data_IF_827509451935
#
_entry.id   IF_827509451935
#
_cell.length_a   1.000
_cell.length_b   1.000
_cell.length_c   1.000
_cell.angle_alpha   90.00
_cell.angle_beta   90.00
_cell.angle_gamma   90.00
#
_symmetry.space_group_name_H-M   'P 1'
#
loop_
_entity.id
_entity.type
_entity.pdbx_description
1 polymer ?
#
# COMPACT_ATOMS: atom_id res chain seq x y z
N UNK A 1 11.28 -22.81 -5.52
CA UNK A 1 10.74 -21.25 -5.52
C UNK A 1 9.45 -21.47 -6.12
N UNK A 2 8.11 -21.47 -5.61
CA UNK A 2 7.31 -21.01 -5.64
C UNK A 2 6.87 -19.54 -5.86
N UNK A 3 7.65 -18.42 -7.20
CA UNK A 3 7.53 -17.17 -7.34
C UNK A 3 6.42 -16.85 -7.87
N UNK A 4 5.73 -17.33 -8.19
CA UNK A 4 4.14 -17.10 -9.00
C UNK A 4 3.42 -18.14 -9.18
N UNK A 5 2.04 -17.53 -8.73
CA UNK A 5 0.88 -18.52 -8.62
C UNK A 5 0.82 -19.57 -10.18
N UNK A 6 0.86 -20.87 -10.15
CA UNK A 6 0.72 -21.40 -11.01
C UNK A 6 -0.27 -21.14 -12.29
N UNK A 7 -1.43 -21.09 -11.95
CA UNK A 7 -2.15 -20.31 -12.74
C UNK A 7 -1.50 -18.93 -13.97
N UNK A 8 -1.19 -18.28 -12.74
CA UNK A 8 -0.38 -16.60 -13.42
C UNK A 8 0.84 -16.96 -14.34
N UNK A 9 1.49 -18.31 -14.08
CA UNK A 9 2.28 -18.64 -14.57
C UNK A 9 2.09 -18.95 -16.15
N UNK A 10 0.81 -20.35 -16.03
CA UNK A 10 0.76 -20.56 -17.70
C UNK A 10 -0.49 -19.85 -18.36
N UNK A 11 -0.78 -18.72 -17.87
CA UNK A 11 -1.15 -17.62 -18.40
C UNK A 11 -0.49 -16.83 -19.15
N UNK A 12 0.84 -16.28 -18.75
CA UNK A 12 1.90 -15.72 -19.01
C UNK A 12 2.54 -16.74 -20.19
N UNK A 13 2.79 -17.65 -19.89
CA UNK A 13 2.86 -18.67 -21.25
C UNK A 13 2.13 -19.24 -22.50
N UNK A 14 0.86 -18.85 -21.89
CA UNK A 14 0.33 -18.94 -22.97
C UNK A 14 0.22 -17.50 -23.55
N UNK A 15 0.20 -16.40 -22.99
CA UNK A 15 0.46 -15.29 -23.40
C UNK A 15 1.43 -14.87 -24.52
N UNK A 16 2.49 -14.96 -23.97
CA UNK A 16 4.11 -14.79 -24.54
C UNK A 16 3.61 -15.87 -26.04
N UNK A 17 3.43 -17.17 -25.98
CA UNK A 17 3.30 -17.64 -27.64
C UNK A 17 2.21 -17.12 -28.52
N UNK A 18 0.92 -16.43 -27.63
CA UNK A 18 0.08 -15.69 -28.49
C UNK A 18 0.86 -14.06 -29.40
N UNK A 19 1.70 -13.42 -28.02
CA UNK A 19 2.29 -11.88 -28.84
C UNK A 19 3.13 -11.97 -29.70
N UNK A 20 4.07 -13.74 -29.43
CA UNK A 20 5.30 -13.95 -30.37
C UNK A 20 4.44 -14.14 -31.78
N UNK A 21 3.64 -15.13 -32.11
CA UNK A 21 2.77 -15.36 -32.86
C UNK A 21 2.48 -14.02 -33.66
N UNK A 22 1.86 -13.10 -33.17
CA UNK A 22 1.75 -11.84 -33.66
C UNK A 22 2.49 -11.21 -34.29
N UNK A 23 3.62 -10.77 -33.33
CA UNK A 23 4.99 -10.63 -33.99
C UNK A 23 5.80 -11.10 -35.32
N UNK A 24 5.80 -12.21 -35.27
CA UNK A 24 6.13 -13.14 -36.02
C UNK A 24 5.33 -12.83 -37.45
N UNK A 25 4.22 -13.01 -37.54
CA UNK A 25 3.19 -12.08 -38.71
C UNK A 25 3.74 -10.60 -39.39
N UNK A 26 3.57 -10.20 -38.03
CA UNK A 26 4.13 -8.48 -38.56
C UNK A 26 5.49 -8.46 -39.03
N UNK A 27 6.38 -9.44 -38.91
CA UNK A 27 7.97 -9.42 -39.37
C UNK A 27 7.82 -9.96 -40.87
N UNK A 28 6.69 -11.15 -40.73
CA UNK A 28 6.46 -11.94 -41.94
C UNK A 28 6.06 -11.19 -43.75
N UNK A 29 5.36 -10.34 -42.95
CA UNK A 29 4.49 -9.48 -44.17
C UNK A 29 5.23 -8.67 -44.82
N UNK A 30 6.69 -8.14 -44.65
CA UNK A 30 7.27 -7.05 -45.30
C UNK A 30 8.88 -7.80 -45.25
N UNK A 31 9.34 -8.74 -44.18
CA UNK A 31 10.27 -9.35 -44.33
C UNK A 31 11.13 -8.06 -43.63
N UNK A 32 10.42 -7.24 -42.41
CA UNK A 32 11.33 -6.76 -41.98
C UNK A 32 11.50 -6.53 -40.45
N UNK A 33 12.26 -6.60 -39.33
CA UNK A 33 12.42 -6.46 -38.27
C UNK A 33 11.49 -5.71 -37.75
N UNK A 34 10.22 -5.57 -37.70
CA UNK A 34 9.32 -4.53 -36.92
C UNK A 34 8.42 -4.77 -36.02
N UNK A 35 7.93 -4.48 -35.02
CA UNK A 35 6.94 -4.64 -33.88
C UNK A 35 5.82 -3.95 -33.69
N UNK A 36 5.56 -2.73 -34.97
CA UNK A 36 4.59 -1.90 -34.47
C UNK A 36 3.37 -2.21 -35.32
N UNK A 37 2.09 -2.22 -34.89
CA UNK A 37 1.04 -2.94 -35.62
C UNK A 37 0.92 -1.65 -37.15
N UNK A 38 0.51 -2.64 -38.23
CA UNK A 38 0.25 -1.94 -39.57
C UNK A 38 -0.48 -1.12 -39.08
N UNK A 39 -0.81 0.31 -39.68
CA UNK A 39 -1.47 1.43 -39.76
C UNK A 39 -2.62 1.62 -40.63
N UNK A 40 -2.30 0.74 -41.66
CA UNK A 40 -3.09 0.93 -43.50
C UNK A 40 -4.32 -0.46 -43.58
N UNK A 41 -5.30 -0.10 -43.14
CA UNK A 41 -6.55 -0.68 -43.03
C UNK A 41 -6.06 -2.11 -44.21
N UNK A 42 -5.94 -2.13 -45.32
CA UNK A 42 -5.80 -3.63 -45.81
C UNK A 42 -4.64 -4.30 -45.20
N UNK A 43 -3.33 -3.87 -45.01
CA UNK A 43 -2.61 -4.72 -44.17
C UNK A 43 -2.90 -5.19 -42.87
N UNK A 44 -3.67 -4.59 -41.63
CA UNK A 44 -4.46 -4.89 -40.62
C UNK A 44 -5.81 -5.99 -41.09
N UNK A 45 -6.28 -5.98 -42.27
CA UNK A 45 -7.15 -7.38 -42.58
C UNK A 45 -6.06 -8.41 -42.77
N UNK A 46 -5.10 -7.97 -43.83
CA UNK A 46 -4.67 -9.22 -44.25
C UNK A 46 -3.80 -10.02 -42.48
N UNK A 47 -3.51 -9.28 -41.95
CA UNK A 47 -2.82 -9.86 -40.01
C UNK A 47 -3.66 -10.32 -39.30
N UNK A 48 -5.15 -10.12 -39.53
CA UNK A 48 -5.84 -10.43 -38.75
C UNK A 48 -6.37 -12.15 -39.17
N UNK A 49 -6.69 -11.88 -40.27
CA UNK A 49 -6.54 -12.99 -41.32
C UNK A 49 -5.81 -13.88 -41.30
N UNK A 50 -4.66 -13.83 -41.24
CA UNK A 50 -3.34 -14.41 -40.87
C UNK A 50 -3.15 -15.50 -39.69
N UNK A 51 -4.22 -14.69 -38.37
CA UNK A 51 -3.81 -15.04 -37.28
C UNK A 51 -5.77 -15.76 -37.05
N UNK A 52 -5.82 -16.20 -38.07
CA UNK A 52 -6.95 -16.66 -37.97
C UNK A 52 -8.14 -16.10 -37.38
N UNK A 53 -8.11 -14.38 -37.14
CA UNK A 53 -9.19 -13.77 -36.61
C UNK A 53 -10.12 -13.33 -38.00
N UNK A 54 -11.64 -13.04 -37.64
CA UNK A 54 -12.87 -12.82 -38.91
C UNK A 54 -12.53 -10.81 -39.61
N UNK A 55 -11.87 -10.24 -38.64
CA UNK A 55 -11.90 -9.08 -38.89
C UNK A 55 -10.71 -8.09 -37.95
N UNK A 56 -9.75 -7.37 -37.80
CA UNK A 56 -8.91 -6.76 -37.53
C UNK A 56 -9.63 -6.10 -36.03
N UNK A 57 -10.94 -5.79 -35.85
CA UNK A 57 -10.94 -5.23 -34.56
C UNK A 57 -11.53 -6.85 -33.82
N UNK A 58 -11.94 -8.07 -33.96
CA UNK A 58 -11.58 -9.27 -33.26
C UNK A 58 -10.70 -9.20 -33.24
N UNK A 59 -9.33 -9.03 -33.99
CA UNK A 59 -7.86 -9.44 -33.29
C UNK A 59 -7.45 -8.59 -32.68
N UNK A 60 -7.38 -7.12 -32.67
CA UNK A 60 -6.98 -6.03 -31.84
C UNK A 60 -8.00 -6.08 -30.26
N UNK A 61 -8.95 -6.69 -30.29
CA UNK A 61 -9.68 -6.78 -29.22
C UNK A 61 -8.81 -8.32 -28.27
N UNK A 62 -8.74 -8.98 -29.32
CA UNK A 62 -8.34 -9.92 -28.53
C UNK A 62 -6.22 -9.97 -27.94
N UNK A 63 -6.19 -9.27 -28.52
CA UNK A 63 -5.09 -8.50 -28.21
C UNK A 63 -4.91 -8.09 -27.26
N UNK A 64 -5.60 -6.60 -27.19
CA UNK A 64 -5.87 -5.82 -26.07
C UNK A 64 -5.91 -6.72 -24.63
N UNK A 65 -6.68 -7.59 -24.90
CA UNK A 65 -7.10 -8.37 -23.72
C UNK A 65 -5.73 -9.41 -23.26
N UNK A 66 -5.33 -9.57 -24.12
CA UNK A 66 -4.12 -10.59 -23.78
C UNK A 66 -2.83 -9.93 -23.03
N UNK A 67 -2.83 -8.08 -23.69
CA UNK A 67 -1.91 -7.62 -23.28
C UNK A 67 -2.28 -6.66 -21.94
N UNK A 68 -3.59 -6.68 -21.42
CA UNK A 68 -3.90 -6.11 -20.03
C UNK A 68 -4.19 -7.65 -19.35
N UNK A 69 -3.89 -8.31 -19.66
CA UNK A 69 -3.70 -9.87 -18.15
C UNK A 69 -2.69 -9.77 -18.09
N UNK A 70 -1.04 -9.80 -19.15
CA UNK A 70 -0.13 -9.71 -18.69
C UNK A 70 0.13 -8.35 -17.35
N UNK A 71 -0.32 -7.33 -18.50
CA UNK A 71 -0.23 -6.12 -17.28
C UNK A 71 -0.25 -6.55 -15.92
N UNK A 72 -1.80 -6.81 -16.04
CA UNK A 72 -2.39 -7.19 -14.52
C UNK A 72 -1.37 -8.23 -13.34
N UNK A 73 -1.12 -8.67 -13.90
CA UNK A 73 0.10 -9.82 -13.41
C UNK A 73 1.51 -9.34 -12.94
N UNK A 74 2.08 -8.39 -13.53
CA UNK A 74 3.31 -7.56 -13.80
C UNK A 74 2.88 -6.82 -12.64
N UNK A 75 1.92 -5.81 -12.68
CA UNK A 75 0.89 -4.99 -11.77
C UNK A 75 1.05 -5.53 -9.75
N UNK A 76 0.73 -6.86 -10.17
CA UNK A 76 0.58 -7.67 -8.64
C UNK A 76 2.06 -8.09 -8.58
N UNK A 77 3.01 -8.77 -9.31
CA UNK A 77 4.06 -9.01 -8.61
C UNK A 77 4.98 -7.67 -8.17
N UNK A 78 4.87 -6.53 -8.96
CA UNK A 78 5.88 -5.58 -8.52
C UNK A 78 5.14 -4.51 -7.42
N UNK A 79 3.71 -4.94 -7.10
CA UNK A 79 2.90 -3.82 -5.74
C UNK A 79 3.75 -4.56 -4.84
N UNK A 80 3.53 -6.33 -4.79
CA UNK A 80 4.20 -6.90 -3.63
C UNK A 80 5.66 -6.65 -3.40
N UNK A 81 6.29 -6.29 -3.95
CA UNK A 81 7.67 -6.32 -3.92
C UNK A 81 7.82 -5.02 -3.41
N UNK A 82 6.95 -4.03 -3.52
CA UNK A 82 7.43 -2.94 -2.94
C UNK A 82 6.71 -2.55 -2.07
N UNK A 83 5.67 -3.33 -1.85
CA UNK A 83 4.88 -3.33 -0.29
C UNK A 83 5.70 -4.19 0.42
N UNK A 84 6.54 -5.57 0.28
CA UNK A 84 7.20 -5.92 1.34
C UNK A 84 8.36 -4.90 1.63
N UNK A 85 9.31 -4.50 1.35
CA UNK A 85 9.99 -3.60 1.24
C UNK A 85 9.76 -2.36 2.29
N UNK A 86 8.41 -1.74 1.92
CA UNK A 86 8.02 -0.66 2.52
C UNK A 86 7.48 -1.22 4.00
N UNK A 87 7.00 -2.71 4.15
CA UNK A 87 6.76 -3.07 5.55
C UNK A 87 7.94 -3.52 6.37
N UNK A 88 8.84 -3.75 5.35
CA UNK A 88 10.14 -4.14 6.43
C UNK A 88 11.13 -2.73 6.80
N UNK A 89 10.83 -1.62 5.54
CA UNK A 89 11.38 0.12 6.27
C UNK A 89 10.34 0.49 7.55
N UNK A 90 8.60 0.47 7.65
CA UNK A 90 8.15 0.78 8.69
C UNK A 90 9.37 0.06 9.98
N UNK A 91 8.93 -1.33 10.14
CA UNK A 91 9.63 -1.83 11.00
C UNK A 91 10.56 -1.99 11.46
N UNK A 92 11.47 -1.54 10.33
CA UNK A 92 12.95 -0.97 10.78
C UNK A 92 13.00 0.30 11.69
N UNK A 93 12.34 1.16 11.21
CA UNK A 93 12.05 2.51 12.16
C UNK A 93 10.78 1.77 13.29
N UNK A 94 10.44 1.33 13.73
CA UNK A 94 9.73 0.99 14.72
C UNK A 94 11.27 0.61 15.55
N UNK A 95 11.91 -0.31 14.77
CA UNK A 95 12.54 -1.48 15.87
C UNK A 95 14.02 -0.83 16.09
N UNK A 96 14.36 0.18 15.53
CA UNK A 96 15.51 0.86 15.29
C UNK A 96 16.45 0.28 15.52
N UNK A 97 16.88 -0.79 14.84
CA UNK A 97 17.93 -1.54 14.88
C UNK A 97 18.68 -1.53 13.71
N UNK A 98 18.65 -0.19 12.89
CA UNK A 98 19.63 -0.15 11.45
C UNK A 98 20.08 1.63 12.20
N UNK A 99 20.99 2.00 11.94
CA UNK A 99 21.33 3.45 11.86
C UNK A 99 20.43 4.57 11.64
N UNK A 100 21.06 5.60 12.30
CA UNK A 100 19.72 6.78 12.16
C UNK A 100 20.35 7.05 10.86
N UNK A 101 21.28 7.20 10.26
CA UNK A 101 21.09 8.05 8.82
C UNK A 101 20.51 7.46 7.94
N UNK A 102 20.22 6.05 7.97
CA UNK A 102 19.69 5.41 7.23
C UNK A 102 18.04 5.30 7.91
N UNK A 103 17.84 5.67 8.61
CA UNK A 103 16.43 5.80 9.27
C UNK A 103 15.56 7.20 8.36
N UNK A 104 16.88 7.78 8.75
CA UNK A 104 15.65 9.34 8.62
C UNK A 104 15.77 9.19 6.81
N UNK A 105 16.94 8.33 6.00
CA UNK A 105 16.42 8.37 4.59
C UNK A 105 14.69 7.92 4.48
N UNK A 106 14.64 6.90 5.00
CA UNK A 106 13.45 5.74 5.33
C UNK A 106 12.29 6.94 5.49
N UNK A 107 12.62 7.25 6.47
CA UNK A 107 11.38 8.35 6.99
C UNK A 107 11.27 9.46 5.69
N UNK A 108 12.00 9.78 4.57
CA UNK A 108 11.53 10.77 3.74
C UNK A 108 11.16 10.09 2.52
N UNK A 109 11.10 8.78 2.71
CA UNK A 109 10.15 7.95 0.97
C UNK A 109 9.12 7.73 2.04
N UNK A 110 8.59 8.02 3.10
CA UNK A 110 7.18 7.72 4.06
C UNK A 110 6.57 9.24 3.62
N UNK A 111 7.70 10.49 3.19
CA UNK A 111 6.73 11.85 2.79
C UNK A 111 7.16 12.82 4.46
N UNK A 112 7.88 12.24 5.32
CA UNK A 112 8.10 13.56 6.40
C UNK A 112 8.71 14.11 5.84
N UNK A 113 8.95 15.31 6.22
CA UNK A 113 9.22 16.83 6.50
C UNK A 113 10.82 16.78 7.50
N UNK A 114 10.06 16.47 8.70
CA UNK A 114 11.18 17.00 9.53
C UNK A 114 11.46 15.77 10.39
N UNK A 115 12.69 14.53 9.52
CA UNK A 115 12.95 13.32 9.75
C UNK A 115 13.47 12.82 11.33
N UNK A 116 14.47 13.53 11.25
CA UNK A 116 15.35 13.69 12.79
C UNK A 116 14.21 13.94 14.23
N UNK A 117 12.94 15.11 13.74
CA UNK A 117 12.28 15.08 14.98
C UNK A 117 11.22 14.05 15.00
N UNK A 118 10.65 13.43 13.79
CA UNK A 118 10.25 12.19 13.70
C UNK A 118 10.57 11.36 14.29
N UNK A 119 12.12 10.59 13.93
CA UNK A 119 12.83 9.69 14.33
C UNK A 119 12.70 10.00 15.94
N UNK A 120 13.24 11.27 16.45
CA UNK A 120 13.47 11.64 17.49
C UNK A 120 12.30 11.06 18.40
N UNK A 121 11.19 11.40 17.93
CA UNK A 121 9.52 11.25 18.75
C UNK A 121 9.25 9.79 18.65
N UNK A 122 9.38 9.38 17.84
CA UNK A 122 9.37 7.48 18.07
C UNK A 122 10.38 7.17 19.03
N UNK A 123 11.58 7.55 18.87
CA UNK A 123 12.53 6.86 20.31
C UNK A 123 12.33 7.09 21.44
N UNK A 124 11.49 8.18 21.65
CA UNK A 124 11.11 8.86 22.80
C UNK A 124 10.00 8.46 23.05
N UNK A 125 8.78 8.04 22.34
CA UNK A 125 7.95 7.62 22.38
C UNK A 125 7.85 6.04 23.24
N UNK A 126 8.97 5.07 22.38
CA UNK A 126 9.10 3.98 22.53
C UNK A 126 9.75 3.80 23.80
N UNK A 127 10.52 4.76 24.58
CA UNK A 127 11.18 5.47 25.75
C UNK A 127 10.44 5.44 26.91
N UNK A 128 9.04 5.84 26.70
CA UNK A 128 8.58 6.49 28.11
C UNK A 128 7.80 5.77 28.55
N UNK A 129 7.76 6.32 30.00
CA UNK A 129 7.46 5.04 30.99
C UNK A 129 6.26 4.45 30.94
N UNK A 130 4.80 4.92 29.86
CA UNK A 130 3.83 4.48 30.01
C UNK A 130 4.07 3.25 28.89
N UNK A 131 4.74 3.34 27.76
CA UNK A 131 5.26 2.40 26.79
C UNK A 131 6.22 0.94 27.98
N UNK A 132 7.08 1.71 28.38
CA UNK A 132 8.22 0.59 29.05
C UNK A 132 7.52 -0.38 30.09
N UNK A 133 6.34 0.61 30.64
CA UNK A 133 5.33 -0.40 31.88
C UNK A 133 4.67 -1.52 31.42
N UNK A 134 4.27 -1.21 29.84
CA UNK A 134 3.72 -2.15 29.46
C UNK A 134 3.70 -3.81 29.57
N UNK A 135 3.05 -4.57 29.66
CA UNK A 135 2.82 -6.22 29.86
C UNK A 135 3.66 -6.70 28.30
N UNK A 136 4.25 -7.97 28.10
CA UNK A 136 4.83 -8.89 26.97
C UNK A 136 3.37 -8.76 25.93
N UNK A 137 2.38 -8.50 26.16
CA UNK A 137 1.58 -8.10 25.63
C UNK A 137 1.13 -6.99 24.87
N UNK A 138 0.93 -6.08 25.97
CA UNK A 138 0.72 -4.80 25.19
C UNK A 138 2.23 -4.29 24.00
N UNK A 139 3.59 -5.01 24.58
CA UNK A 139 4.40 -4.63 23.91
C UNK A 139 4.31 -4.89 22.51
N UNK A 140 3.74 -6.19 21.92
CA UNK A 140 3.97 -7.19 21.08
C UNK A 140 2.68 -6.25 20.06
N UNK A 141 1.67 -5.61 20.81
CA UNK A 141 0.67 -5.53 20.55
C UNK A 141 0.79 -3.95 19.45
N UNK A 142 2.08 -3.22 20.39
CA UNK A 142 2.56 -1.85 20.01
C UNK A 142 3.88 -2.17 18.55
N UNK A 143 3.99 -3.29 18.70
CA UNK A 143 5.18 -3.96 17.56
C UNK A 143 4.54 -4.06 16.44
N UNK A 144 3.15 -4.50 16.07
CA UNK A 144 2.12 -4.38 15.21
C UNK A 144 1.84 -3.18 14.89
N UNK A 145 1.28 -2.69 15.71
CA UNK A 145 0.48 -1.16 15.08
C UNK A 145 1.48 0.01 14.86
N UNK A 146 2.79 0.43 15.58
CA UNK A 146 3.57 1.08 15.10
C UNK A 146 4.42 1.21 13.49
N UNK A 147 4.34 -0.02 12.87
CA UNK A 147 4.93 -0.13 11.61
C UNK A 147 3.42 -0.03 10.81
N UNK A 148 2.58 0.07 10.70
CA UNK A 148 1.25 -0.31 9.99
C UNK A 148 0.61 1.44 10.08
N UNK A 149 0.90 2.32 11.77
CA UNK A 149 1.18 3.45 11.75
C UNK A 149 1.61 4.27 10.88
N UNK A 150 3.31 4.05 10.38
CA UNK A 150 4.10 4.67 10.04
C UNK A 150 3.85 4.46 8.83
N UNK A 151 3.66 3.26 8.17
CA UNK A 151 2.95 3.32 6.86
C UNK A 151 1.74 3.92 6.51
N UNK A 152 0.54 4.17 7.13
CA UNK A 152 -0.54 4.45 7.29
C UNK A 152 -0.19 6.43 6.94
N UNK A 153 0.93 6.66 7.73
CA UNK A 153 1.24 8.47 7.32
C UNK A 153 1.53 8.96 6.30
N UNK A 154 2.01 8.06 4.85
CA UNK A 154 2.12 8.70 3.47
C UNK A 154 1.20 9.01 3.12
N UNK A 155 -0.21 8.18 3.58
CA UNK A 155 -1.35 9.04 2.42
C UNK A 155 -2.26 10.28 2.91
N UNK A 156 -1.54 10.40 4.23
CA UNK A 156 -2.08 12.09 4.93
C UNK A 156 -0.94 13.30 4.32
N UNK A 157 -1.84 14.41 4.34
CA UNK A 157 -0.88 15.76 3.97
C UNK A 157 -0.12 16.17 4.77
N UNK A 158 -0.01 16.02 6.05
CA UNK A 158 0.59 16.25 7.73
C UNK A 158 1.19 15.32 8.17
N UNK A 159 2.20 14.22 8.03
CA UNK A 159 2.97 12.68 8.50
C UNK A 159 3.44 13.64 9.79
N UNK A 160 4.26 14.64 9.81
CA UNK A 160 5.24 14.60 10.86
C UNK A 160 3.77 15.22 11.99
N UNK A 161 3.28 16.18 12.16
CA UNK A 161 2.57 16.73 12.81
C UNK A 161 1.44 15.38 13.35
N UNK A 162 0.85 14.94 12.23
CA UNK A 162 0.08 14.12 12.59
C UNK A 162 0.41 12.41 13.38
N UNK A 163 1.54 12.52 13.24
CA UNK A 163 2.95 11.54 13.85
C UNK A 163 2.71 11.58 15.85
N UNK A 164 3.30 12.89 15.95
CA UNK A 164 3.36 13.98 16.89
C UNK A 164 1.91 13.68 18.07
N UNK A 165 0.88 13.56 16.79
CA UNK A 165 -0.03 13.67 17.86
C UNK A 165 -0.77 12.20 18.05
N UNK A 166 -0.49 11.51 17.58
CA UNK A 166 -0.70 10.09 17.66
C UNK A 166 -0.10 9.26 18.84
N UNK A 167 1.66 9.82 18.86
CA UNK A 167 2.40 9.29 19.79
C UNK A 167 1.85 9.43 20.76
N UNK A 168 1.27 11.11 21.76
CA UNK A 168 0.85 11.81 22.69
C UNK A 168 -0.67 10.86 22.70
N UNK A 169 -1.63 10.44 22.31
CA UNK A 169 -3.10 9.90 22.07
C UNK A 169 -2.62 8.25 22.72
N UNK A 170 -1.35 8.02 21.67
CA UNK A 170 -1.05 6.63 22.30
C UNK A 170 -0.54 6.20 23.64
N UNK A 171 0.12 7.51 23.89
CA UNK A 171 1.18 7.08 25.47
C UNK A 171 0.22 7.17 26.36
N UNK A 172 -1.12 8.44 26.44
CA UNK A 172 -1.67 8.64 27.06
C UNK A 172 -3.31 7.32 27.37
N UNK A 173 -3.30 6.28 26.29
CA UNK A 173 -4.33 4.96 26.43
C UNK A 173 -3.35 3.91 26.48
N UNK A 174 -2.04 4.31 26.45
CA UNK A 174 -1.00 3.09 26.35
C UNK A 174 -0.83 2.09 28.08
N UNK A 175 -1.68 2.50 29.42
CA UNK A 175 -2.22 1.30 30.19
C UNK A 175 -3.83 1.11 29.87
N UNK A 176 -4.12 0.93 28.77
CA UNK A 176 -5.48 0.54 28.66
C UNK A 176 -5.27 0.21 27.20
N UNK A 177 -4.50 -1.26 27.32
CA UNK A 177 -3.68 -2.31 26.12
C UNK A 177 -5.21 -2.25 25.17
N UNK A 178 -6.48 -2.63 25.41
CA UNK A 178 -7.80 -2.77 24.44
C UNK A 178 -7.71 -1.95 23.66
N UNK A 179 -7.47 -1.08 23.67
CA UNK A 179 -7.67 0.36 22.60
C UNK A 179 -6.89 0.37 21.66
N UNK A 180 -5.37 -0.40 22.00
CA UNK A 180 -4.52 -0.52 20.91
C UNK A 180 -4.44 -0.99 20.07
N UNK A 181 -4.83 -2.97 20.78
CA UNK A 181 -5.07 -3.84 20.61
C UNK A 181 -6.40 -3.48 19.14
N UNK A 182 -7.15 -2.98 19.86
CA UNK A 182 -8.36 -3.00 18.75
C UNK A 182 -8.01 -2.13 17.58
N UNK A 183 -7.34 -0.90 17.79
CA UNK A 183 -6.64 -0.60 16.45
C UNK A 183 -5.59 -1.42 15.27
N UNK A 184 -4.37 -2.59 16.00
CA UNK A 184 -3.83 -3.42 15.31
C UNK A 184 -4.92 -4.42 15.07
N UNK A 185 -6.04 -4.59 15.29
CA UNK A 185 -7.12 -5.73 15.00
C UNK A 185 -7.50 -5.21 13.55
N UNK A 186 -8.01 -3.83 13.65
CA UNK A 186 -8.95 -3.28 12.96
C UNK A 186 -8.32 -2.08 11.68
N UNK A 187 -7.61 -2.54 10.44
CA UNK A 187 -6.96 -1.27 10.02
C UNK A 187 -7.82 -0.24 9.42
N UNK A 188 -8.86 -0.57 9.20
CA UNK A 188 -10.34 0.45 8.98
C UNK A 188 -10.18 1.41 9.56
N UNK A 189 -10.29 1.66 11.30
CA UNK A 189 -10.26 2.40 12.23
C UNK A 189 -9.01 2.94 12.71
N UNK A 190 -8.14 1.87 12.22
CA UNK A 190 -6.76 2.96 12.28
C UNK A 190 -6.39 4.07 11.00
N UNK A 191 -7.01 4.00 9.88
CA UNK A 191 -7.12 4.46 8.74
C UNK A 191 -7.83 5.73 8.90
N UNK A 192 -9.04 5.61 9.61
CA UNK A 192 -10.06 6.87 10.05
C UNK A 192 -9.29 7.15 11.03
N UNK A 193 -8.43 7.14 11.65
CA UNK A 193 -8.06 7.51 13.38
C UNK A 193 -6.54 8.93 12.35
N UNK A 194 -6.46 8.03 11.55
CA UNK A 194 -5.06 9.26 10.69
C UNK A 194 -5.69 9.95 10.21
N UNK A 195 -7.21 9.85 9.30
CA UNK A 195 -7.79 10.80 8.49
C UNK A 195 -8.02 12.21 9.62
N UNK A 196 -8.34 11.04 10.62
CA UNK A 196 -8.93 12.22 12.02
C UNK A 196 -7.75 13.30 12.38
N UNK A 197 -6.92 12.42 12.99
CA UNK A 197 -5.90 13.27 13.72
C UNK A 197 -5.39 14.33 12.36
N UNK A 198 -5.11 14.01 11.26
CA UNK A 198 -4.59 14.41 10.24
C UNK A 198 -5.26 16.16 10.10
N UNK A 199 -6.62 15.48 10.07
CA UNK A 199 -7.81 16.91 9.83
C UNK A 199 -7.77 18.07 10.73
N UNK A 200 -7.40 17.44 12.24
CA UNK A 200 -7.73 18.41 13.94
C UNK A 200 -6.85 17.57 14.61
N UNK A 201 -6.17 18.49 15.05
CA UNK A 201 -5.24 18.05 17.10
C UNK A 201 -6.48 17.59 17.92
N UNK A 202 -7.63 18.33 17.95
CA UNK A 202 -8.40 18.48 19.02
C UNK A 202 -9.57 16.77 18.84
N UNK A 203 -9.49 16.15 17.95
CA UNK A 203 -9.82 14.54 18.15
C UNK A 203 -8.60 13.95 18.66
N UNK A 204 -7.36 13.94 18.76
CA UNK A 204 -6.39 12.88 19.83
C UNK A 204 -6.53 14.11 21.01
N UNK A 205 -6.70 15.08 21.27
CA UNK A 205 -6.84 15.53 22.80
C UNK A 205 -8.37 14.81 23.42
N UNK A 206 -9.56 14.94 22.57
CA UNK A 206 -10.62 14.52 22.86
C UNK A 206 -10.82 12.97 23.26
N UNK A 207 -10.27 11.89 21.61
CA UNK A 207 -10.04 10.70 22.28
C UNK A 207 -9.18 10.11 23.52
N UNK A 208 -8.32 10.79 23.87
CA UNK A 208 -7.32 10.77 25.44
C UNK A 208 -8.17 11.38 26.35
N UNK A 209 -8.94 12.10 26.57
CA UNK A 209 -9.89 11.93 27.48
C UNK A 209 -10.90 11.00 27.58
N UNK A 210 -11.52 10.49 26.39
CA UNK A 210 -12.70 9.32 26.39
C UNK A 210 -12.30 8.47 25.39
N UNK A 211 -11.40 7.71 26.17
CA UNK A 211 -11.25 6.55 24.90
C UNK A 211 -12.27 6.07 24.89
N UNK A 212 -13.06 5.48 25.35
CA UNK A 212 -14.25 4.18 24.77
C UNK A 212 -14.75 5.18 24.03
N UNK A 213 -14.46 6.05 23.15
CA UNK A 213 -15.00 6.61 22.20
C UNK A 213 -14.08 5.95 20.83
N UNK A 214 -13.06 4.65 21.55
CA UNK A 214 -11.95 4.38 20.16
C UNK A 214 -13.44 3.21 19.41
N UNK A 215 -14.38 2.64 20.10
CA UNK A 215 -14.82 2.14 19.56
C UNK A 215 -16.18 2.90 18.69
N UNK A 216 -16.21 3.69 18.66
CA UNK A 216 -16.85 4.61 17.49
C UNK A 216 -16.13 4.80 15.84
N UNK A 217 -14.84 4.45 16.10
CA UNK A 217 -13.84 4.37 15.59
C UNK A 217 -14.26 3.20 13.92
N UNK A 218 -14.63 2.35 14.75
CA UNK A 218 -14.95 0.76 13.94
C UNK A 218 -16.65 1.02 13.45
N UNK A 219 -17.38 2.03 13.03
CA UNK A 219 -18.78 2.20 12.80
C UNK A 219 -18.69 3.86 12.14
N UNK A 220 -18.11 3.50 10.72
CA UNK A 220 -18.13 4.41 9.55
C UNK A 220 -19.21 5.04 9.73
N UNK A 221 -20.75 4.43 9.55
CA UNK A 221 -21.82 5.06 9.32
C UNK A 221 -22.54 5.69 10.31
N UNK A 222 -22.09 5.78 11.69
CA UNK A 222 -22.18 6.03 13.10
C UNK A 222 -21.43 7.49 12.97
N UNK A 223 -20.32 7.59 13.24
CA UNK A 223 -19.16 8.52 13.13
C UNK A 223 -19.66 10.10 12.22
N UNK A 224 -20.31 10.07 10.90
CA UNK A 224 -20.47 11.05 10.43
C UNK A 224 -21.90 11.39 10.24
N UNK A 225 -22.91 10.68 10.90
CA UNK A 225 -24.27 11.46 11.38
C UNK A 225 -23.88 12.33 12.21
N UNK A 226 -24.33 13.42 12.11
CA UNK A 226 -24.71 14.75 13.03
C UNK A 226 -25.50 14.68 14.06
N UNK A 227 -25.09 14.75 15.19
CA UNK A 227 -26.02 14.69 16.69
C UNK A 227 -27.39 15.25 16.72
N UNK A 228 -28.11 14.06 16.04
CA UNK A 228 -29.45 14.34 16.02
C UNK A 228 -29.84 15.78 17.34
N UNK A 229 -30.11 16.50 17.60
CA UNK A 229 -30.72 17.45 19.09
C UNK A 229 -31.89 17.30 18.99
#
# INVERSE_FOLDING_TARGET
LNLLPPEDAEQLAQSYCFLRRVENHIQQYQDMQTHDLPTTEAVQQILAFSLDYADWNSFKSGLDNVRAQVHAVFDKVFSLSKQEEIDQCSQQLWTAVVDDADLLENLKTYGFQDTSGSLTAIKQFKNAAAVKRLTNKGAKVLDRLMPQLIEGLQKVSNPDETLHRLLSLFEAVAGRNVYLSLLAENPDALTQLLRLSSASPWICDYLSLYPVLFDELLDTRSLFEPLNK
#
